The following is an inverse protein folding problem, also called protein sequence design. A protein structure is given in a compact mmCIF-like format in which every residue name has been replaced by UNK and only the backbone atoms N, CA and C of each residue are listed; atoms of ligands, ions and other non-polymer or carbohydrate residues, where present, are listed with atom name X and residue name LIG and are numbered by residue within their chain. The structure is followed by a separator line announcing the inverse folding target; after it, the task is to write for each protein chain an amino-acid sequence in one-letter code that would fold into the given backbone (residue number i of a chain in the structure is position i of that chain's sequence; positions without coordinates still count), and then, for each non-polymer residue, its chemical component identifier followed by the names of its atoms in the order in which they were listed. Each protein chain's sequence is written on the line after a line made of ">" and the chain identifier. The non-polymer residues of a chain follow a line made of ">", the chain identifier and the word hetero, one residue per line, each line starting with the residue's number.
data_IF_770503936615
#
_entry.id   IF_770503936615
#
_cell.length_a   1.000
_cell.length_b   1.000
_cell.length_c   1.000
_cell.angle_alpha   90.00
_cell.angle_beta   90.00
_cell.angle_gamma   90.00
#
_symmetry.space_group_name_H-M   'P 1'
#
loop_
_entity.id
_entity.type
_entity.pdbx_description
1 polymer ?
#
# COMPACT_ATOMS: atom_id res chain seq x y z
N UNK A 1 -20.16 12.42 -14.79
CA UNK A 1 -19.48 11.33 -14.80
C UNK A 1 -20.52 10.51 -13.55
N UNK A 2 -21.07 9.72 -13.77
CA UNK A 2 -22.44 8.71 -13.46
C UNK A 2 -21.79 8.38 -11.82
N UNK A 3 -22.78 8.54 -10.73
CA UNK A 3 -22.11 7.75 -9.32
C UNK A 3 -21.70 6.34 -9.62
N UNK A 4 -22.41 5.50 -10.61
CA UNK A 4 -21.87 3.91 -11.07
C UNK A 4 -20.58 4.14 -10.94
N UNK A 5 -19.95 5.06 -12.02
CA UNK A 5 -18.47 4.91 -12.00
C UNK A 5 -17.34 5.17 -11.34
N UNK A 6 -18.17 6.07 -10.08
CA UNK A 6 -17.71 6.25 -8.72
C UNK A 6 -17.58 4.72 -7.91
N UNK A 7 -18.70 4.59 -7.89
CA UNK A 7 -18.33 3.11 -7.31
C UNK A 7 -17.79 2.28 -7.51
N UNK A 8 -17.99 2.03 -8.88
CA UNK A 8 -17.15 0.84 -9.38
C UNK A 8 -15.90 0.92 -9.41
N UNK A 9 -15.18 2.24 -9.65
CA UNK A 9 -13.96 2.41 -8.88
C UNK A 9 -13.18 2.54 -7.40
N UNK A 10 -14.31 2.42 -6.42
CA UNK A 10 -13.91 2.18 -5.19
C UNK A 10 -14.06 0.83 -4.78
N UNK A 11 -15.23 0.17 -5.26
CA UNK A 11 -14.80 -1.11 -5.28
C UNK A 11 -13.76 -1.88 -5.75
N UNK A 12 -12.89 -1.03 -6.76
CA UNK A 12 -11.84 -2.12 -7.63
C UNK A 12 -10.52 -1.63 -6.74
N UNK A 13 -10.56 -0.49 -6.44
CA UNK A 13 -9.71 0.04 -5.58
C UNK A 13 -9.44 -0.55 -4.10
N UNK A 14 -10.68 -0.68 -3.41
CA UNK A 14 -10.64 -1.62 -2.29
C UNK A 14 -10.30 -3.42 -2.17
N UNK A 15 -10.56 -3.87 -3.59
CA UNK A 15 -10.03 -5.07 -3.77
C UNK A 15 -8.57 -5.14 -3.64
N UNK A 16 -8.13 -4.12 -4.49
CA UNK A 16 -6.59 -4.02 -4.37
C UNK A 16 -5.99 -3.66 -3.18
N UNK A 17 -6.69 -3.30 -2.32
CA UNK A 17 -6.23 -3.46 -0.60
C UNK A 17 -6.38 -4.36 -0.02
N UNK A 18 -7.43 -4.88 -0.36
CA UNK A 18 -7.93 -6.42 0.33
C UNK A 18 -6.41 -6.98 -0.14
N UNK A 19 -6.53 -7.37 -1.28
CA UNK A 19 -5.46 -8.58 -2.29
C UNK A 19 -4.03 -8.33 -1.78
N UNK A 20 -3.46 -6.57 -1.66
CA UNK A 20 -2.54 -6.32 -1.32
C UNK A 20 -2.21 -6.88 0.19
N UNK A 21 -3.00 -6.42 1.10
CA UNK A 21 -2.98 -7.13 2.47
C UNK A 21 -2.80 -8.77 2.73
N UNK A 22 -3.58 -9.13 1.99
CA UNK A 22 -3.59 -11.09 1.74
C UNK A 22 -2.46 -11.40 1.54
N UNK A 23 -2.02 -10.60 0.72
CA UNK A 23 -0.53 -10.96 -0.32
C UNK A 23 0.48 -10.84 0.67
N UNK A 24 0.70 -9.78 1.35
CA UNK A 24 1.24 -9.41 2.59
C UNK A 24 1.18 -10.12 3.76
N UNK A 25 0.17 -10.73 3.95
CA UNK A 25 -0.03 -11.93 5.22
C UNK A 25 1.42 -12.88 4.68
N UNK A 26 0.97 -13.66 3.48
CA UNK A 26 1.22 -14.75 2.74
C UNK A 26 2.91 -14.51 2.81
N UNK A 27 3.29 -13.29 2.15
CA UNK A 27 4.91 -12.95 2.17
C UNK A 27 5.23 -13.34 3.62
N UNK A 28 4.57 -12.78 4.74
CA UNK A 28 5.13 -12.79 5.96
C UNK A 28 5.00 -14.01 6.15
N UNK A 29 4.04 -15.03 6.34
CA UNK A 29 4.03 -16.08 6.38
C UNK A 29 5.33 -17.33 5.77
N UNK A 30 5.36 -17.07 4.10
CA UNK A 30 6.41 -17.45 3.57
C UNK A 30 8.18 -17.39 4.13
N UNK A 31 8.03 -16.18 4.23
CA UNK A 31 8.95 -15.71 4.84
C UNK A 31 10.14 -16.59 6.05
N UNK A 32 9.08 -16.85 7.29
CA UNK A 32 9.20 -17.19 8.27
C UNK A 32 9.87 -18.60 7.63
N UNK A 33 9.02 -19.54 6.39
CA UNK A 33 9.40 -21.23 6.11
C UNK A 33 10.73 -20.67 5.09
N UNK A 34 11.29 -19.31 4.50
CA UNK A 34 12.26 -19.48 4.24
C UNK A 34 13.22 -18.74 4.46
N UNK A 35 13.33 -18.52 5.55
CA UNK A 35 14.08 -17.44 6.34
C UNK A 35 15.24 -16.98 5.97
N UNK A 36 16.00 -18.31 5.76
CA UNK A 36 17.20 -18.13 4.78
C UNK A 36 17.63 -17.49 3.69
N UNK A 37 16.79 -17.75 2.52
CA UNK A 37 16.85 -17.66 1.40
C UNK A 37 16.05 -16.43 1.06
N UNK A 38 15.59 -15.43 1.71
CA UNK A 38 14.96 -14.13 1.89
C UNK A 38 15.92 -12.97 2.64
N UNK A 39 16.49 -13.66 2.83
CA UNK A 39 18.08 -12.71 3.83
C UNK A 39 18.28 -11.59 2.76
N UNK A 40 18.37 -11.93 1.78
CA UNK A 40 19.17 -11.15 1.18
C UNK A 40 18.08 -10.08 0.09
N UNK A 41 16.80 -10.62 0.16
CA UNK A 41 15.32 -9.40 -0.17
C UNK A 41 15.58 -8.62 0.59
N UNK A 42 15.14 -8.92 2.28
CA UNK A 42 15.47 -8.10 3.32
C UNK A 42 16.41 -7.29 3.53
N UNK A 43 17.73 -7.54 3.23
CA UNK A 43 18.67 -6.46 3.30
C UNK A 43 18.62 -6.02 2.32
N UNK A 44 18.12 -5.96 0.90
CA UNK A 44 18.12 -5.15 -0.32
C UNK A 44 16.76 -3.87 0.20
N UNK A 45 15.52 -4.75 0.94
CA UNK A 45 14.78 -3.67 1.17
C UNK A 45 14.88 -2.52 2.14
N UNK A 46 16.16 -3.02 3.34
CA UNK A 46 16.61 -2.22 4.48
C UNK A 46 17.32 -1.06 3.68
N UNK A 47 18.25 -1.71 2.60
CA UNK A 47 19.18 -0.53 1.69
C UNK A 47 18.02 0.68 0.94
N UNK A 48 16.81 0.08 0.19
CA UNK A 48 15.82 0.94 -0.53
C UNK A 48 14.94 1.69 0.38
N UNK A 49 14.94 1.23 1.82
CA UNK A 49 14.34 2.28 2.53
C UNK A 49 15.14 3.28 3.16
N UNK A 50 16.18 3.17 3.58
CA UNK A 50 17.37 4.35 3.64
C UNK A 50 17.04 5.01 2.62
N UNK A 51 17.72 4.62 1.55
CA UNK A 51 17.72 5.25 -0.07
C UNK A 51 16.26 6.20 0.03
N UNK A 52 14.79 5.60 0.27
CA UNK A 52 13.71 6.68 -0.18
C UNK A 52 13.88 7.93 0.96
N UNK A 53 14.18 7.29 2.14
CA UNK A 53 14.36 8.12 3.49
C UNK A 53 15.68 9.69 3.04
N UNK A 54 16.49 9.25 2.58
CA UNK A 54 17.79 9.90 2.23
C UNK A 54 17.63 11.03 1.04
N UNK A 55 16.94 10.57 -0.07
CA UNK A 55 15.81 11.16 -0.69
C UNK A 55 15.21 12.50 -0.68
N UNK A 56 14.19 11.61 0.85
CA UNK A 56 13.02 12.56 1.05
C UNK A 56 13.51 13.74 1.91
N UNK A 57 14.50 13.36 2.40
CA UNK A 57 15.21 14.20 3.22
C UNK A 57 16.05 15.72 2.23
N UNK A 58 16.65 15.21 1.58
CA UNK A 58 17.60 16.26 0.31
C UNK A 58 15.92 16.91 -0.46
N UNK A 59 14.47 16.47 -0.38
CA UNK A 59 13.71 17.17 -1.17
C UNK A 59 13.29 18.17 0.18
N UNK A 60 12.90 17.98 1.35
CA UNK A 60 12.75 18.68 2.03
C UNK A 60 13.06 19.59 3.49
N UNK A 61 14.58 19.19 3.07
CA UNK A 61 15.79 20.06 4.37
C UNK A 61 15.52 21.39 4.27
N UNK A 62 14.84 21.94 3.69
CA UNK A 62 15.23 23.47 3.50
C UNK A 62 13.87 23.89 4.48
N UNK A 63 12.97 23.17 5.07
CA UNK A 63 12.00 23.64 5.87
C UNK A 63 12.40 22.92 7.35
N UNK A 64 11.82 23.91 8.75
CA UNK A 64 11.34 22.82 9.70
C UNK A 64 10.83 21.56 9.65
N UNK A 65 9.76 21.73 9.39
CA UNK A 65 8.48 20.80 9.21
C UNK A 65 8.87 19.55 8.16
N UNK A 66 9.50 19.98 7.43
CA UNK A 66 10.56 18.94 6.53
C UNK A 66 11.15 18.22 7.33
N UNK A 67 12.21 18.43 8.14
CA UNK A 67 13.58 18.01 9.08
C UNK A 67 12.42 16.95 10.22
N UNK A 68 11.58 17.74 10.69
CA UNK A 68 10.51 17.19 11.77
C UNK A 68 9.84 15.78 11.39
N UNK A 69 9.40 16.10 9.71
CA UNK A 69 8.83 14.82 9.43
C UNK A 69 9.60 13.78 8.88
N UNK A 70 11.17 14.21 8.41
CA UNK A 70 12.41 12.99 8.06
C UNK A 70 13.10 12.26 9.61
N UNK A 71 13.12 13.19 10.86
CA UNK A 71 13.57 12.69 11.97
C UNK A 71 12.19 11.53 12.36
N UNK A 72 11.18 11.70 12.44
CA UNK A 72 9.64 11.30 12.30
C UNK A 72 10.09 9.55 11.91
N UNK A 73 10.30 9.74 10.20
CA UNK A 73 10.32 8.63 9.08
C UNK A 73 11.38 7.87 9.78
N UNK A 74 12.45 8.14 10.06
CA UNK A 74 13.98 7.87 10.52
C UNK A 74 13.64 7.07 12.06
N UNK A 75 13.12 7.31 13.21
CA UNK A 75 12.98 6.99 14.20
C UNK A 75 11.35 5.98 14.70
N UNK A 76 10.48 6.24 14.02
CA UNK A 76 9.38 6.09 14.20
C UNK A 76 8.64 4.81 12.76
N UNK A 77 9.13 4.92 11.61
CA UNK A 77 8.24 4.02 10.67
C UNK A 77 9.32 3.18 10.39
N UNK A 78 9.23 1.94 10.27
CA UNK A 78 10.27 0.49 9.48
C UNK A 78 9.75 1.08 8.42
N UNK A 79 10.63 1.82 7.45
CA UNK A 79 10.52 1.98 6.33
C UNK A 79 11.22 0.32 5.07
N UNK A 80 11.34 -0.51 6.15
CA UNK A 80 11.76 -1.81 5.54
C UNK A 80 10.86 -2.74 4.91
N UNK A 81 9.76 -2.71 5.89
CA UNK A 81 8.09 -3.29 5.64
C UNK A 81 7.14 -2.15 5.13
N UNK A 82 7.58 -0.90 4.45
CA UNK A 82 7.62 -0.10 3.61
C UNK A 82 7.69 -0.73 1.66
N UNK A 83 9.06 -0.93 1.98
CA UNK A 83 9.58 -1.49 0.53
C UNK A 83 9.56 -2.84 0.60
N UNK A 84 9.39 -3.95 1.46
CA UNK A 84 8.67 -5.12 1.20
C UNK A 84 7.04 -5.62 1.24
N UNK A 85 6.62 -3.98 1.55
CA UNK A 85 4.98 -4.53 0.83
C UNK A 85 4.80 -3.71 -0.73
N UNK A 86 5.80 -3.57 -1.43
CA UNK A 86 5.80 -3.38 -2.80
C UNK A 86 5.32 -4.35 -3.98
N UNK A 87 6.13 -5.61 -3.67
CA UNK A 87 5.68 -6.61 -4.72
C UNK A 87 4.41 -7.43 -3.97
N UNK A 88 3.90 -6.83 -3.08
CA UNK A 88 1.71 -7.46 -2.80
C UNK A 88 1.77 -6.71 -3.66
N UNK A 89 1.60 -5.04 -3.28
CA UNK A 89 0.84 -3.69 -4.27
C UNK A 89 0.70 -4.46 -5.78
N UNK A 90 2.07 -4.64 -5.93
CA UNK A 90 2.52 -5.22 -7.80
C UNK A 90 1.45 -5.67 -7.84
N UNK A 91 1.69 -6.98 -7.53
CA UNK A 91 1.07 -7.92 -7.74
C UNK A 91 -0.80 -7.78 -7.74
N UNK A 92 -1.10 -7.60 -6.43
CA UNK A 92 -2.57 -6.88 -6.34
C UNK A 92 -3.01 -6.19 -7.59
N UNK A 93 -2.05 -4.82 -8.06
CA UNK A 93 -2.74 -4.18 -8.71
C UNK A 93 -2.91 -4.89 -9.94
N UNK A 94 -1.94 -6.13 -10.99
CA UNK A 94 -2.10 -6.69 -11.83
C UNK A 94 -2.88 -7.36 -11.88
N UNK A 95 -3.11 -7.85 -10.79
CA UNK A 95 -4.43 -9.70 -10.47
C UNK A 95 -5.94 -8.93 -10.78
N UNK A 96 -6.22 -8.11 -9.45
CA UNK A 96 -7.13 -7.45 -9.04
C UNK A 96 -7.66 -6.56 -9.95
N UNK A 97 -6.45 -5.17 -10.19
CA UNK A 97 -6.85 -3.75 -11.04
C UNK A 97 -6.79 -4.35 -12.86
N UNK A 98 -6.60 -5.03 -13.29
CA UNK A 98 -6.76 -5.63 -14.89
C UNK A 98 -8.43 -6.58 -14.92
N UNK A 99 -8.43 -7.45 -14.21
CA UNK A 99 -9.71 -8.29 -14.72
C UNK A 99 -11.00 -7.72 -14.24
N UNK A 100 -10.63 -6.88 -13.26
CA UNK A 100 -11.69 -6.07 -12.45
C UNK A 100 -12.53 -4.88 -13.48
N UNK A 101 -11.33 -4.03 -13.90
CA UNK A 101 -11.70 -3.61 -14.50
C UNK A 101 -12.19 -3.36 -16.28
N UNK A 102 -12.16 -4.99 -16.42
CA UNK A 102 -12.41 -5.65 -17.57
C UNK A 102 -14.48 -6.08 -17.18
N UNK A 103 -14.43 -6.91 -15.86
CA UNK A 103 -15.91 -7.56 -15.88
C UNK A 103 -16.55 -6.22 -15.48
N UNK A 104 -16.29 -5.22 -14.69
CA UNK A 104 -17.06 -3.86 -14.78
C UNK A 104 -17.30 -3.13 -15.64
N UNK A 105 -17.18 -3.39 -17.18
CA UNK A 105 -17.70 -2.63 -17.97
C UNK A 105 -16.49 -2.02 -18.26
N UNK A 106 -15.17 -1.65 -17.85
CA UNK A 106 -14.16 -0.78 -18.35
C UNK A 106 -13.91 -0.35 -19.96
N UNK A 107 -13.61 0.29 -20.93
CA UNK A 107 -14.16 0.66 -22.13
C UNK A 107 -12.27 0.66 -22.27
N UNK A 108 -11.24 0.76 -21.59
CA UNK A 108 -10.36 1.07 -21.09
C UNK A 108 -9.38 0.02 -22.15
N UNK A 109 -8.31 0.09 -23.01
CA UNK A 109 -7.32 -0.59 -23.41
C UNK A 109 -6.39 -1.41 -22.36
N UNK A 110 -6.19 -2.82 -22.44
CA UNK A 110 -4.98 -3.72 -21.77
C UNK A 110 -3.91 -2.23 -21.37
N UNK A 111 -3.40 -1.59 -22.03
CA UNK A 111 -2.38 -0.87 -22.07
C UNK A 111 -2.55 0.58 -20.94
N UNK A 112 -3.25 0.86 -21.16
CA UNK A 112 -3.72 1.87 -20.09
C UNK A 112 -4.59 1.07 -18.77
N UNK A 113 -4.96 -0.07 -18.48
CA UNK A 113 -4.72 -0.77 -17.40
C UNK A 113 -3.71 -1.22 -16.77
N UNK A 114 -2.81 -1.26 -17.38
CA UNK A 114 -1.22 -1.84 -17.00
C UNK A 114 -0.81 -0.55 -16.75
N UNK A 115 -0.92 0.44 -17.56
CA UNK A 115 -0.29 1.72 -16.89
C UNK A 115 -0.75 2.28 -16.21
N UNK A 116 -1.96 2.26 -15.24
CA UNK A 116 -3.07 2.63 -14.29
C UNK A 116 -2.49 1.77 -12.97
N UNK A 117 -2.27 0.32 -13.14
CA UNK A 117 -1.98 -0.37 -12.26
C UNK A 117 -0.34 0.29 -11.67
N UNK A 118 0.88 0.30 -12.56
CA UNK A 118 2.18 0.57 -12.05
C UNK A 118 2.05 2.25 -12.09
N UNK A 119 1.61 3.23 -11.86
CA UNK A 119 1.27 4.26 -11.75
C UNK A 119 0.95 4.42 -10.21
N UNK A 120 0.03 3.58 -10.00
CA UNK A 120 -1.03 3.76 -8.79
C UNK A 120 0.44 2.77 -7.42
N UNK A 121 1.44 2.17 -8.12
CA UNK A 121 2.65 1.65 -6.94
C UNK A 121 3.65 3.03 -6.72
N UNK A 122 4.29 3.73 -7.22
CA UNK A 122 5.09 5.01 -6.71
C UNK A 122 4.04 6.21 -5.70
N UNK A 123 2.62 6.20 -6.49
CA UNK A 123 1.25 6.83 -5.75
C UNK A 123 1.19 6.25 -4.93
N UNK A 124 1.32 5.18 -4.09
CA UNK A 124 1.32 4.25 -2.64
C UNK A 124 2.44 5.04 -1.85
N UNK A 125 3.69 4.53 -2.37
CA UNK A 125 4.61 4.59 -1.57
C UNK A 125 4.65 6.22 -1.39
N UNK A 126 4.17 7.17 -2.19
CA UNK A 126 4.32 8.41 -2.32
C UNK A 126 3.32 8.73 -0.89
N UNK A 127 2.06 8.62 -0.61
CA UNK A 127 0.77 8.80 -0.42
C UNK A 127 1.55 8.14 1.54
N UNK A 128 2.31 7.02 1.48
CA UNK A 128 2.36 6.53 2.81
C UNK A 128 3.63 6.99 3.07
N UNK A 129 4.48 7.76 2.95
CA UNK A 129 5.61 8.77 2.96
C UNK A 129 4.72 10.07 3.97
N UNK A 130 4.07 10.70 2.99
CA UNK A 130 3.04 11.55 3.16
C UNK A 130 2.36 11.04 4.52
N UNK A 131 1.54 10.09 4.58
CA UNK A 131 0.80 9.76 5.85
C UNK A 131 1.56 9.53 7.20
N UNK A 132 2.81 9.03 6.79
CA UNK A 132 3.24 8.88 7.96
C UNK A 132 4.08 9.71 8.43
N UNK A 133 4.90 10.92 7.14
CA UNK A 133 5.18 12.42 8.02
C UNK A 133 3.71 12.78 9.01
N UNK A 134 2.95 12.82 8.08
CA UNK A 134 1.39 13.80 8.93
C UNK A 134 1.64 13.23 10.32
N UNK A 135 1.47 12.25 10.82
CA UNK A 135 1.89 11.94 12.14
C UNK A 135 2.84 12.84 12.85
N UNK A 136 3.80 12.98 12.87
CA UNK A 136 4.96 13.98 13.10
C UNK A 136 3.98 15.11 13.57
N UNK A 137 3.12 15.89 12.94
CA UNK A 137 2.49 17.11 12.44
C UNK A 137 0.84 16.93 13.19
N UNK A 138 0.67 16.18 12.91
CA UNK A 138 -0.98 15.96 13.93
C UNK A 138 -1.07 14.72 14.55
N UNK A 139 -0.50 14.46 15.46
CA UNK A 139 -0.29 12.96 16.31
C UNK A 139 -2.35 12.58 16.09
N UNK A 140 -2.94 13.64 17.13
CA UNK A 140 -4.04 12.80 17.40
C UNK A 140 -4.89 12.48 16.42
N UNK A 141 -4.80 12.83 15.58
CA UNK A 141 -5.67 12.33 13.72
C UNK A 141 -5.06 10.98 13.30
N UNK A 142 -3.64 10.73 13.71
CA UNK A 142 -3.57 9.69 13.10
C UNK A 142 -3.57 8.48 14.13
N UNK A 143 -3.12 8.95 14.86
CA UNK A 143 -3.83 7.74 16.35
C UNK A 143 -5.16 6.88 16.00
N UNK A 144 -5.82 7.49 15.59
CA UNK A 144 -7.37 6.67 14.86
C UNK A 144 -7.52 5.65 13.86
N UNK A 145 -6.36 6.23 13.35
CA UNK A 145 -6.15 5.39 11.88
C UNK A 145 -5.38 4.02 12.22
N UNK A 146 -4.02 4.39 13.24
CA UNK A 146 -3.48 3.76 13.85
C UNK A 146 -4.42 2.42 14.82
N UNK A 147 -5.50 2.91 15.51
CA UNK A 147 -5.87 2.10 16.45
C UNK A 147 -6.46 1.32 15.29
N UNK A 148 -7.64 1.41 14.14
CA UNK A 148 -7.83 0.40 13.35
C UNK A 148 -7.04 0.05 12.50
N UNK A 149 -5.60 -0.05 12.33
CA UNK A 149 -4.32 -0.65 11.66
C UNK A 149 -4.50 -1.75 12.55
N UNK A 150 -3.77 -1.39 14.23
CA UNK A 150 -3.66 -2.30 14.84
C UNK A 150 -4.88 -3.43 15.06
N UNK A 151 -5.96 -2.65 15.26
CA UNK A 151 -7.12 -4.07 15.39
C UNK A 151 -7.11 -4.78 14.08
N UNK A 152 -7.23 -4.47 12.82
CA UNK A 152 -7.48 -5.30 11.73
C UNK A 152 -5.83 -6.12 11.15
N UNK A 153 -5.15 -5.66 12.33
CA UNK A 153 -3.75 -6.57 12.35
C UNK A 153 -4.05 -7.87 13.42
N UNK A 154 -4.48 -7.33 14.86
CA UNK A 154 -4.60 -8.30 15.71
C UNK A 154 -6.18 -9.28 15.12
N UNK A 155 -7.15 -8.63 14.09
CA UNK A 155 -7.95 -10.01 13.87
C UNK A 155 -7.42 -10.54 12.97
N UNK A 156 -6.34 -10.44 12.28
CA UNK A 156 -6.07 -10.63 10.98
C UNK A 156 -4.55 -11.83 11.87
N UNK A 157 -3.95 -11.87 12.67
CA UNK A 157 -3.48 -12.67 13.84
C UNK A 157 -4.20 -13.97 14.22
N UNK A 158 -5.76 -13.80 14.59
CA UNK A 158 -6.63 -13.86 15.24
C UNK A 158 -7.03 -15.46 14.19
N UNK A 159 -7.01 -15.14 12.89
CA UNK A 159 -7.55 -15.82 11.98
C UNK A 159 -6.84 -16.89 11.59
N UNK A 160 -5.75 -16.13 11.32
CA UNK A 160 -4.29 -17.03 11.33
C UNK A 160 -4.02 -18.23 12.44
N UNK A 161 -4.00 -17.87 13.88
CA UNK A 161 -3.70 -18.79 14.95
C UNK A 161 -4.95 -19.73 15.27
N UNK A 162 -6.33 -19.29 14.37
CA UNK A 162 -7.30 -20.47 14.27
C UNK A 162 -6.95 -21.69 13.18
N UNK A 163 -6.16 -21.33 12.14
CA UNK A 163 -5.58 -22.63 10.98
C UNK A 163 -3.83 -22.59 11.42
N UNK A 164 -3.58 -22.32 13.02
CA UNK A 164 -2.07 -23.05 13.25
C UNK A 164 -1.55 -24.17 13.16
N UNK A 165 -3.00 -25.02 13.43
CA UNK A 165 -2.42 -26.38 13.20
C UNK A 165 -2.44 -27.35 11.93
N UNK A 166 -3.13 -26.48 10.59
CA UNK A 166 -2.85 -26.92 9.62
C UNK A 166 -1.82 -26.52 8.60
N UNK A 167 -1.30 -24.91 9.48
CA UNK A 167 0.20 -24.12 9.16
C UNK A 167 0.98 -23.87 9.87
N UNK A 168 2.15 -24.34 10.13
CA UNK A 168 2.99 -23.97 11.16
C UNK A 168 3.28 -23.00 11.29
N UNK A 169 3.79 -22.26 9.99
CA UNK A 169 4.56 -21.14 9.91
C UNK A 169 3.53 -19.84 10.09
N UNK A 170 2.24 -19.97 10.55
CA UNK A 170 1.17 -19.02 10.88
C UNK A 170 1.34 -19.16 12.40
N UNK A 171 1.55 -20.48 13.00
CA UNK A 171 1.55 -20.04 14.43
C UNK A 171 2.89 -19.56 14.90
N UNK A 172 4.02 -19.76 14.49
CA UNK A 172 5.27 -18.97 14.47
C UNK A 172 5.47 -17.63 14.00
N UNK A 173 4.36 -17.38 13.16
CA UNK A 173 3.89 -15.74 12.66
C UNK A 173 3.06 -14.82 13.84
N UNK A 174 2.21 -15.56 14.33
CA UNK A 174 1.30 -15.58 15.75
C UNK A 174 2.36 -15.30 16.97
N UNK A 175 2.97 -16.29 17.26
CA UNK A 175 4.27 -16.10 17.96
C UNK A 175 4.93 -14.47 18.06
N UNK A 176 5.60 -14.49 16.78
CA UNK A 176 6.45 -13.31 16.61
C UNK A 176 5.93 -12.23 16.80
N UNK A 177 4.56 -11.76 16.81
CA UNK A 177 3.58 -11.02 16.84
C UNK A 177 3.46 -10.57 18.25
N UNK A 178 2.52 -11.25 19.48
CA UNK A 178 3.04 -12.21 20.67
C UNK A 178 4.43 -11.26 21.22
N UNK A 179 5.55 -11.09 21.02
CA UNK A 179 6.78 -11.00 21.35
C UNK A 179 7.03 -9.64 20.90
N UNK A 180 6.42 -8.98 20.32
CA UNK A 180 6.04 -7.25 20.00
C UNK A 180 6.57 -7.14 18.37
N UNK A 181 6.33 -7.86 17.51
CA UNK A 181 6.44 -7.54 15.94
C UNK A 181 4.65 -7.43 15.88
N UNK A 182 5.26 -5.72 15.22
CA UNK A 182 4.04 -5.23 14.89
C UNK A 182 3.54 -5.06 13.29
N UNK A 183 2.31 -5.43 12.90
CA UNK A 183 2.09 -5.34 11.26
C UNK A 183 1.35 -4.49 11.11
N UNK A 184 1.02 -3.44 11.91
CA UNK A 184 0.28 -2.54 11.62
C UNK A 184 0.81 -1.34 10.20
N UNK A 185 1.80 -1.47 9.71
CA UNK A 185 2.70 -0.75 8.62
C UNK A 185 2.09 -1.59 7.51
N UNK A 186 1.73 -2.82 7.48
CA UNK A 186 1.38 -3.88 6.24
C UNK A 186 -0.15 -3.17 6.21
N UNK A 187 -0.92 -3.20 6.81
CA UNK A 187 -2.50 -2.75 6.70
C UNK A 187 -2.43 -1.33 5.87
N UNK A 188 -1.55 -0.19 6.96
CA UNK A 188 -1.46 1.34 6.23
C UNK A 188 -0.73 1.26 4.77
N UNK A 189 0.04 0.19 4.50
CA UNK A 189 0.41 0.26 3.25
C UNK A 189 -1.07 -0.18 2.41
N UNK A 190 -1.37 -1.67 2.50
CA UNK A 190 -2.67 -1.76 1.93
C UNK A 190 -3.91 -0.58 1.71
N UNK A 191 -3.86 0.40 2.92
CA UNK A 191 -5.01 1.27 2.65
C UNK A 191 -4.29 2.08 1.70
N UNK A 192 -3.27 2.73 1.97
CA UNK A 192 -2.22 3.60 0.86
C UNK A 192 -2.09 2.93 -0.39
N UNK A 193 -2.52 1.58 -0.95
CA UNK A 193 -2.61 1.07 -2.01
C UNK A 193 -4.06 1.19 -2.15
N UNK A 194 -5.27 1.04 -1.91
CA UNK A 194 -6.53 1.43 -2.11
C UNK A 194 -6.58 2.60 -2.45
N UNK A 195 -6.58 3.46 -1.34
CA UNK A 195 -6.42 5.33 -2.24
C UNK A 195 -5.34 6.00 -3.08
N UNK A 196 -4.72 5.13 -3.50
CA UNK A 196 -3.30 6.02 -4.71
C UNK A 196 -4.03 5.08 -5.86
N UNK A 197 -4.98 3.66 -5.73
CA UNK A 197 -5.58 3.26 -7.17
C UNK A 197 -6.81 3.81 -7.36
N UNK A 198 -7.55 4.27 -6.41
CA UNK A 198 -8.60 5.40 -6.47
C UNK A 198 -8.20 6.69 -7.18
N UNK A 199 -7.31 7.33 -6.48
CA UNK A 199 -6.68 8.73 -7.04
C UNK A 199 -6.44 8.66 -8.31
N UNK A 200 -5.68 7.52 -8.99
CA UNK A 200 -4.89 7.57 -9.85
C UNK A 200 -5.73 6.73 -10.80
N UNK A 201 -6.95 5.83 -10.59
CA UNK A 201 -7.99 5.52 -11.58
C UNK A 201 -9.07 6.70 -11.81
N UNK A 202 -9.03 7.53 -11.40
CA UNK A 202 -10.14 9.42 -11.10
C UNK A 202 -9.08 10.07 -12.46
N UNK A 203 -8.23 10.17 -11.60
CA UNK A 203 -7.30 11.11 -12.91
C UNK A 203 -7.14 10.85 -13.89
N UNK A 204 -6.57 9.52 -14.65
CA UNK A 204 -6.88 8.72 -15.52
C UNK A 204 -8.33 9.19 -16.29
N UNK A 205 -9.69 8.84 -15.36
CA UNK A 205 -10.48 9.27 -16.05
C UNK A 205 -10.62 10.78 -16.64
N UNK A 206 -10.69 11.77 -15.70
CA UNK A 206 -10.29 12.81 -15.70
C UNK A 206 -9.73 13.45 -17.69
N UNK A 207 -8.65 13.03 -17.09
CA UNK A 207 -7.66 13.31 -18.19
C UNK A 207 -7.88 12.27 -19.66
N UNK A 208 -8.49 11.04 -19.76
CA UNK A 208 -9.03 10.61 -20.97
C UNK A 208 -10.40 10.56 -21.62
N UNK A 209 -11.06 11.60 -20.86
CA UNK A 209 -12.69 11.42 -21.10
C UNK A 209 -13.07 12.21 -22.25
N UNK A 210 -13.46 11.45 -23.58
CA UNK A 210 -13.72 11.31 -24.86
C UNK A 210 -14.83 12.86 -24.89
N UNK A 211 -15.77 13.12 -24.21
CA UNK A 211 -16.35 14.30 -23.44
C UNK A 211 -15.89 15.27 -24.03
N UNK A 212 -14.69 15.67 -23.47
CA UNK A 212 -14.47 16.77 -23.69
C UNK A 212 -13.57 17.44 -25.20
N UNK A 213 -13.70 16.81 -25.79
CA UNK A 213 -13.27 17.50 -27.22
C UNK A 213 -14.15 17.84 -28.02
N UNK A 214 -14.85 19.74 -27.17
CA UNK A 214 -15.75 20.15 -28.23
C UNK A 214 -14.48 20.43 -28.99
N UNK A 215 -15.37 19.95 -30.25
CA UNK A 215 -14.54 20.80 -31.70
C UNK A 215 -14.76 21.78 -31.52
N UNK A 216 -13.45 22.88 -31.29
CA UNK A 216 -13.33 24.21 -31.98
C UNK A 216 -14.07 24.04 -33.50
N UNK A 217 -15.56 24.91 -33.38
CA UNK A 217 -15.85 24.97 -34.73
C UNK A 217 -14.65 26.29 -35.09
N UNK A 218 -14.25 26.50 -36.15
CA UNK A 218 -13.81 26.90 -37.02
C UNK A 218 -14.68 27.53 -37.77
#
# INVERSE_FOLDING_TARGET
>A
MSLFAWLRRLVVSLGIGVTSYAIMLAIMVLSIVFDRALEPVITLAFDAGRGIVTAFDKLVSGSHWGQVAVNHLRERVNMTHVVLSIPAIIIASLVVGIPFNRVLGGSRSALQRIAIALTSVPATVVLAIVLFSFNALVPDTYASLLRFADWLWQASLNALSASGDAIPAARKLTNAARQGFSGHHYVIMALCSAAASFLVNAAFALAFNPRRRVPLAL
#
